data_IF_331974207565
#
_entry.id   IF_331974207565
#
_cell.length_a   1.000
_cell.length_b   1.000
_cell.length_c   1.000
_cell.angle_alpha   90.00
_cell.angle_beta   90.00
_cell.angle_gamma   90.00
#
_symmetry.space_group_name_H-M   'P 1'
#
loop_
_entity.id
_entity.type
_entity.pdbx_description
1 polymer ?
#
# COMPACT_ATOMS: atom_id res chain seq x y z
N UNK A 1 -18.78 -20.46 -4.32
CA UNK A 1 -18.41 -21.21 -5.44
C UNK A 1 -16.68 -21.62 -5.29
N UNK A 2 -16.74 -23.38 -5.40
CA UNK A 2 -15.43 -23.73 -5.45
C UNK A 2 -14.28 -23.04 -6.33
N UNK A 3 -13.56 -22.27 -5.77
CA UNK A 3 -11.93 -22.37 -6.93
C UNK A 3 -11.66 -23.91 -7.40
N UNK A 4 -11.71 -24.03 -8.57
CA UNK A 4 -11.00 -24.98 -9.24
C UNK A 4 -9.72 -24.81 -9.42
N UNK A 5 -8.79 -25.01 -8.24
CA UNK A 5 -7.43 -25.09 -7.87
C UNK A 5 -7.16 -26.62 -9.06
N UNK A 6 -6.51 -26.22 -10.04
CA UNK A 6 -5.33 -27.10 -10.22
C UNK A 6 -4.14 -26.28 -9.95
N UNK A 7 -3.32 -27.57 -9.58
CA UNK A 7 -2.27 -27.10 -8.04
C UNK A 7 -1.04 -25.85 -8.88
N UNK A 8 -1.14 -25.74 -10.29
CA UNK A 8 -0.75 -24.79 -10.72
C UNK A 8 1.11 -24.84 -10.23
N UNK A 9 1.30 -25.88 -9.95
CA UNK A 9 3.06 -25.60 -9.48
C UNK A 9 4.03 -25.91 -10.88
N UNK A 10 3.60 -26.63 -11.70
CA UNK A 10 4.01 -26.97 -13.05
C UNK A 10 3.54 -25.32 -14.17
N UNK A 11 2.96 -24.64 -14.08
CA UNK A 11 2.72 -23.61 -14.95
C UNK A 11 3.54 -22.55 -15.06
N UNK A 12 4.40 -23.07 -16.54
CA UNK A 12 4.76 -22.46 -16.77
C UNK A 12 4.95 -20.44 -16.77
N UNK A 13 3.70 -20.39 -17.43
CA UNK A 13 3.36 -19.37 -17.04
C UNK A 13 3.75 -18.26 -16.36
N UNK A 14 2.66 -18.81 -15.05
CA UNK A 14 3.12 -17.93 -13.53
C UNK A 14 4.34 -18.09 -13.23
N UNK A 15 5.34 -18.98 -13.75
CA UNK A 15 6.65 -19.12 -13.59
C UNK A 15 7.77 -17.81 -13.93
N UNK A 16 6.78 -17.78 -15.60
CA UNK A 16 7.56 -16.57 -16.29
C UNK A 16 6.63 -15.41 -15.86
N UNK A 17 5.40 -15.20 -15.36
CA UNK A 17 5.21 -14.02 -14.75
C UNK A 17 5.99 -13.45 -12.90
N UNK A 18 6.50 -14.68 -12.67
CA UNK A 18 7.31 -14.04 -11.72
C UNK A 18 8.54 -14.04 -11.58
N UNK A 19 9.55 -14.50 -12.48
CA UNK A 19 10.61 -13.88 -13.11
C UNK A 19 10.75 -12.04 -13.91
N UNK A 20 9.18 -11.99 -14.17
CA UNK A 20 9.34 -11.11 -14.57
C UNK A 20 9.38 -9.60 -13.88
N UNK A 21 8.17 -10.07 -12.91
CA UNK A 21 8.22 -9.21 -11.42
C UNK A 21 9.56 -9.14 -10.94
N UNK A 22 10.49 -10.24 -11.26
CA UNK A 22 11.87 -10.29 -10.02
C UNK A 22 12.22 -9.27 -11.14
N UNK A 23 12.62 -9.06 -12.67
CA UNK A 23 13.53 -7.99 -13.70
C UNK A 23 13.15 -6.85 -13.31
N UNK A 24 11.43 -6.94 -12.99
CA UNK A 24 10.72 -5.27 -13.00
C UNK A 24 11.63 -4.67 -11.70
N UNK A 25 11.59 -5.58 -10.31
CA UNK A 25 12.21 -5.17 -9.17
C UNK A 25 13.60 -4.93 -8.82
N UNK A 26 13.96 -5.72 -9.41
CA UNK A 26 16.11 -5.61 -10.07
C UNK A 26 15.71 -3.83 -10.72
N UNK A 27 15.20 -3.80 -11.72
CA UNK A 27 15.41 -3.15 -12.96
C UNK A 27 15.04 -1.75 -12.17
N UNK A 28 14.00 -1.72 -10.99
CA UNK A 28 13.91 -0.52 -10.31
C UNK A 28 15.04 -0.05 -9.35
N UNK A 29 15.83 -1.00 -8.77
CA UNK A 29 16.94 -1.00 -7.96
C UNK A 29 15.90 -1.23 -6.32
N UNK A 30 14.91 -2.16 -6.52
CA UNK A 30 14.07 -2.43 -5.42
C UNK A 30 14.60 -3.93 -4.31
N UNK A 31 15.69 -4.29 -5.15
CA UNK A 31 16.42 -5.20 -5.05
C UNK A 31 17.77 -4.97 -5.13
N UNK A 32 18.84 -5.46 -3.92
CA UNK A 32 20.30 -5.61 -3.86
C UNK A 32 20.41 -6.77 -3.72
N UNK A 33 21.43 -6.96 -4.67
CA UNK A 33 21.96 -8.67 -4.90
C UNK A 33 20.90 -9.68 -5.14
N UNK A 34 20.59 -10.42 -4.05
CA UNK A 34 19.75 -11.44 -3.74
C UNK A 34 18.82 -11.57 -2.70
N UNK A 35 18.51 -10.33 -2.70
CA UNK A 35 17.14 -9.62 -1.61
C UNK A 35 15.93 -10.09 -2.32
N UNK A 36 15.02 -9.47 -1.53
CA UNK A 36 13.73 -9.77 -1.91
C UNK A 36 12.94 -11.27 -2.15
N UNK A 37 11.87 -10.95 -2.14
CA UNK A 37 11.08 -12.77 -2.66
C UNK A 37 9.87 -12.28 -3.37
N UNK A 38 9.42 -13.00 -3.87
CA UNK A 38 8.06 -13.14 -4.97
C UNK A 38 7.59 -14.43 -4.85
N UNK A 39 5.83 -14.70 -4.56
CA UNK A 39 5.42 -15.68 -4.29
C UNK A 39 3.69 -15.40 -4.79
N UNK A 40 3.23 -16.66 -5.76
CA UNK A 40 1.71 -16.51 -5.34
C UNK A 40 0.91 -18.02 -5.24
N UNK A 41 0.07 -17.98 -4.70
CA UNK A 41 -0.99 -19.22 -4.38
C UNK A 41 -1.28 -20.02 -5.56
N UNK A 42 -1.22 -20.98 -5.94
CA UNK A 42 -1.79 -21.51 -6.79
C UNK A 42 -2.75 -22.79 -6.61
N UNK A 43 -2.87 -23.03 -5.32
CA UNK A 43 -3.97 -23.82 -5.07
C UNK A 43 -4.68 -23.77 -3.60
N UNK A 44 -5.08 -24.64 -2.93
CA UNK A 44 -5.77 -24.83 -1.53
C UNK A 44 -4.57 -24.75 -0.64
N UNK A 45 -3.43 -25.55 -0.54
CA UNK A 45 -2.31 -25.70 0.25
C UNK A 45 -1.26 -25.51 -1.10
N UNK A 46 -1.11 -24.93 -2.21
CA UNK A 46 0.42 -24.57 -2.75
C UNK A 46 0.76 -23.13 -3.06
N UNK A 47 2.00 -22.91 -3.16
CA UNK A 47 2.29 -21.47 -3.47
C UNK A 47 3.53 -21.98 -4.30
N UNK A 48 3.74 -20.94 -5.15
CA UNK A 48 5.04 -21.01 -6.18
C UNK A 48 5.97 -19.88 -5.77
N UNK A 49 7.25 -19.77 -5.37
CA UNK A 49 8.34 -18.69 -4.94
C UNK A 49 9.25 -18.26 -5.54
N UNK A 50 9.67 -16.95 -5.48
CA UNK A 50 11.57 -17.63 -5.90
C UNK A 50 12.20 -18.02 -4.60
N UNK A 51 13.45 -18.70 -5.43
CA UNK A 51 14.88 -19.53 -4.84
C UNK A 51 15.42 -18.41 -3.63
N UNK A 52 16.13 -18.65 -2.84
CA UNK A 52 16.96 -17.79 -1.99
C UNK A 52 18.42 -17.79 -2.95
N UNK A 53 19.40 -16.93 -2.12
CA UNK A 53 20.30 -16.87 -2.89
C UNK A 53 20.75 -16.35 -4.41
N UNK A 54 19.76 -15.92 -5.18
CA UNK A 54 19.32 -15.74 -6.74
C UNK A 54 19.28 -13.99 -6.78
N UNK A 55 20.12 -13.39 -7.40
CA UNK A 55 19.28 -12.17 -8.08
C UNK A 55 18.20 -12.14 -8.58
N UNK A 56 17.25 -11.52 -8.14
CA UNK A 56 15.56 -11.77 -8.86
C UNK A 56 15.11 -11.10 -10.49
N UNK A 57 16.19 -10.28 -10.71
CA UNK A 57 16.07 -10.03 -11.88
C UNK A 57 16.93 -11.03 -13.37
N UNK A 58 17.75 -12.14 -12.57
CA UNK A 58 17.86 -13.23 -13.25
C UNK A 58 17.81 -14.28 -13.16
N UNK A 59 16.54 -14.20 -12.57
CA UNK A 59 15.97 -15.91 -12.27
C UNK A 59 15.02 -16.26 -13.45
N UNK A 60 15.01 -17.57 -13.91
CA UNK A 60 14.79 -18.56 -14.83
C UNK A 60 13.16 -19.34 -14.18
N UNK A 61 12.33 -19.36 -15.00
CA UNK A 61 11.55 -20.31 -14.60
C UNK A 61 11.78 -21.43 -14.02
N UNK A 62 13.03 -22.23 -14.33
CA UNK A 62 13.55 -23.54 -13.99
C UNK A 62 13.92 -23.26 -12.10
N UNK A 63 14.31 -22.19 -12.20
CA UNK A 63 15.10 -21.78 -10.52
C UNK A 63 13.44 -22.11 -9.64
N UNK A 64 12.09 -21.47 -10.08
CA UNK A 64 10.99 -21.07 -9.20
C UNK A 64 10.71 -22.34 -8.52
N UNK A 65 10.58 -22.26 -7.26
CA UNK A 65 10.39 -23.54 -6.35
C UNK A 65 8.75 -23.20 -6.13
N UNK A 66 8.33 -24.37 -5.22
CA UNK A 66 7.23 -24.65 -4.46
C UNK A 66 7.06 -24.92 -3.34
N UNK A 67 6.22 -24.38 -2.15
CA UNK A 67 5.90 -25.06 -0.81
C UNK A 67 4.26 -25.39 -0.70
N UNK A 68 4.22 -25.81 0.49
CA UNK A 68 2.83 -26.08 0.85
C UNK A 68 2.61 -24.73 2.10
N UNK A 69 1.53 -24.70 2.55
CA UNK A 69 1.34 -23.19 3.23
C UNK A 69 1.99 -23.74 5.16
N UNK A 70 2.32 -25.15 5.07
CA UNK A 70 3.21 -25.07 6.40
C UNK A 70 4.87 -24.36 6.24
N UNK A 71 5.37 -24.30 4.59
CA UNK A 71 6.25 -23.75 4.47
C UNK A 71 7.23 -25.10 3.70
N UNK A 72 6.90 -26.42 3.94
CA UNK A 72 7.45 -27.62 3.43
C UNK A 72 7.80 -27.66 1.79
N UNK A 73 9.09 -27.47 1.57
CA UNK A 73 9.00 -27.29 -0.05
C UNK A 73 8.47 -28.66 -0.63
N UNK A 74 7.77 -28.22 -1.63
CA UNK A 74 7.20 -29.61 -2.41
C UNK A 74 7.48 -29.94 -4.18
N UNK A 75 8.17 -28.51 -4.63
CA UNK A 75 8.54 -28.99 -5.67
C UNK A 75 10.01 -28.06 -6.09
N UNK A 76 10.84 -28.05 -7.22
CA UNK A 76 11.91 -27.03 -7.32
C UNK A 76 13.20 -27.48 -7.16
N UNK A 77 14.16 -27.23 -7.83
CA UNK A 77 15.54 -27.61 -7.30
C UNK A 77 16.62 -26.87 -6.78
N UNK A 78 15.92 -25.73 -6.88
CA UNK A 78 16.57 -24.63 -5.75
C UNK A 78 15.87 -24.48 -4.17
N UNK A 79 16.32 -24.19 -3.31
CA UNK A 79 16.28 -23.78 -2.09
C UNK A 79 15.36 -22.53 -2.06
N UNK A 80 13.73 -22.95 -1.84
CA UNK A 80 12.63 -21.25 -1.67
C UNK A 80 13.70 -20.15 -0.67
N UNK A 81 12.30 -19.24 -0.85
CA UNK A 81 13.24 -18.27 -0.23
C UNK A 81 12.87 -18.35 1.53
N UNK A 82 13.88 -17.33 2.15
CA UNK A 82 14.25 -18.15 3.69
C UNK A 82 12.98 -17.01 4.13
N UNK A 83 12.45 -16.30 3.59
CA UNK A 83 11.38 -15.66 4.00
C UNK A 83 9.93 -16.03 3.90
N UNK A 84 9.54 -17.41 3.52
CA UNK A 84 8.62 -17.55 3.00
C UNK A 84 7.14 -18.00 3.63
N UNK A 85 7.80 -17.79 5.11
CA UNK A 85 6.74 -17.60 6.57
C UNK A 85 6.23 -16.68 6.23
N UNK A 86 6.76 -15.39 6.10
CA UNK A 86 5.97 -13.81 5.91
C UNK A 86 5.05 -14.43 4.83
N UNK A 87 4.95 -14.95 3.87
CA UNK A 87 4.03 -14.97 2.20
C UNK A 87 2.77 -15.49 2.74
N UNK A 88 3.48 -16.82 3.36
CA UNK A 88 2.41 -17.61 3.68
C UNK A 88 1.75 -16.94 5.04
N UNK A 89 2.15 -16.26 5.97
CA UNK A 89 1.40 -15.87 6.95
C UNK A 89 0.20 -14.87 6.74
N UNK A 90 0.57 -13.78 5.53
CA UNK A 90 -0.24 -12.83 4.97
C UNK A 90 -1.83 -13.99 4.06
N UNK A 91 -0.93 -14.69 3.60
CA UNK A 91 -1.64 -15.80 2.90
C UNK A 91 -3.06 -16.44 3.61
N UNK A 92 -2.28 -17.01 4.82
CA UNK A 92 -3.76 -17.51 5.63
C UNK A 92 -4.11 -16.76 6.55
N UNK A 93 -4.12 -15.58 6.87
CA UNK A 93 -4.97 -14.96 7.43
C UNK A 93 -5.74 -13.63 6.26
N UNK A 94 -5.20 -13.51 4.87
CA UNK A 94 -5.97 -13.20 4.07
C UNK A 94 -6.45 -13.71 2.80
N UNK A 95 -7.26 -14.90 3.14
CA UNK A 95 -7.62 -15.73 1.29
C UNK A 95 -8.00 -15.10 0.58
N UNK A 96 -7.83 -13.82 0.43
CA UNK A 96 -8.12 -12.86 -0.92
C UNK A 96 -7.08 -12.85 -1.45
N UNK A 97 -5.91 -12.80 -0.47
CA UNK A 97 -4.38 -12.97 -1.17
C UNK A 97 -3.90 -13.71 -1.59
N UNK A 98 -3.64 -13.32 -3.14
CA UNK A 98 -2.84 -14.94 -4.10
C UNK A 98 -1.29 -14.71 -4.55
N UNK A 99 -0.46 -13.03 -4.06
CA UNK A 99 0.07 -12.88 -4.55
C UNK A 99 1.03 -11.94 -2.96
N UNK A 100 2.28 -12.30 -3.27
CA UNK A 100 2.90 -11.30 -2.41
C UNK A 100 4.61 -10.56 -2.90
N UNK A 101 4.55 -9.45 -2.77
CA UNK A 101 5.85 -9.00 -3.47
C UNK A 101 6.86 -8.62 -1.86
N UNK A 102 8.21 -8.92 -1.18
CA UNK A 102 8.99 -8.67 -0.54
C UNK A 102 10.17 -8.28 -1.49
N UNK A 103 10.29 -6.35 -0.96
CA UNK A 103 11.47 -5.77 -1.28
C UNK A 103 11.94 -4.90 -0.39
N UNK A 104 13.07 -3.99 -0.84
CA UNK A 104 13.67 -3.07 -0.33
C UNK A 104 13.93 -1.72 -1.39
N UNK A 105 12.78 -1.08 -1.71
CA UNK A 105 12.93 -0.57 -2.39
C UNK A 105 13.27 1.05 -1.19
N UNK A 106 14.22 1.53 -2.29
CA UNK A 106 15.08 2.47 -1.20
C UNK A 106 14.05 3.69 -0.64
N UNK A 107 13.04 4.50 -1.26
CA UNK A 107 12.55 5.57 -0.34
C UNK A 107 11.72 5.04 0.79
N UNK A 108 11.39 4.28 0.28
CA UNK A 108 10.27 3.55 1.83
C UNK A 108 11.18 2.93 2.77
N UNK A 109 12.30 2.24 2.53
CA UNK A 109 13.07 1.57 3.20
C UNK A 109 13.82 2.63 4.15
N UNK A 110 13.79 3.72 3.41
CA UNK A 110 14.07 5.03 4.50
C UNK A 110 13.29 5.27 5.87
N UNK A 111 12.21 5.09 5.37
CA UNK A 111 10.99 5.22 6.61
C UNK A 111 11.09 4.08 7.23
N UNK A 112 11.05 3.05 6.39
CA UNK A 112 11.21 1.68 7.67
C UNK A 112 12.67 1.87 8.66
N UNK A 113 13.74 2.47 8.05
CA UNK A 113 14.91 2.68 9.22
C UNK A 113 14.78 3.55 10.11
N UNK A 114 14.16 5.11 9.62
CA UNK A 114 14.02 6.03 10.67
C UNK A 114 12.41 5.88 11.30
N UNK A 115 12.16 4.43 11.21
CA UNK A 115 10.94 4.55 12.29
C UNK A 115 9.97 5.73 11.60
N UNK A 116 9.90 6.43 10.83
CA UNK A 116 8.81 7.97 10.54
C UNK A 116 7.54 6.90 9.89
N UNK A 117 6.27 6.87 10.83
CA UNK A 117 4.95 6.56 9.79
C UNK A 117 4.87 7.60 8.30
N UNK A 118 4.53 7.03 7.06
CA UNK A 118 4.28 7.52 5.86
C UNK A 118 3.16 8.79 6.36
N UNK A 119 3.26 9.99 6.41
CA UNK A 119 1.97 11.14 5.81
C UNK A 119 1.01 10.81 5.06
N UNK A 120 -0.34 10.98 5.54
CA UNK A 120 -1.49 10.46 4.61
C UNK A 120 -2.12 12.04 4.13
N UNK A 121 -3.19 11.81 3.51
CA UNK A 121 -3.95 13.07 2.92
C UNK A 121 -2.57 14.11 2.28
N UNK A 122 -1.48 13.58 1.15
CA UNK A 122 -0.55 14.38 0.63
C UNK A 122 -1.18 13.83 -1.04
N UNK A 123 -1.16 12.63 -1.23
CA UNK A 123 -1.19 12.29 -3.03
C UNK A 123 -2.53 12.05 -3.08
N UNK A 124 -3.57 12.17 -4.21
CA UNK A 124 -4.70 11.61 -4.25
C UNK A 124 -4.40 9.77 -4.68
N UNK A 125 -3.19 9.25 -5.35
CA UNK A 125 -3.05 8.20 -6.04
C UNK A 125 -3.07 7.14 -4.63
N UNK A 126 -2.28 7.31 -3.45
CA UNK A 126 -1.92 6.96 -2.57
C UNK A 126 -3.44 6.48 -2.03
N UNK A 127 -4.40 7.63 -1.35
CA UNK A 127 -5.66 7.63 -0.94
C UNK A 127 -6.34 6.51 -1.31
N UNK A 128 -6.67 6.66 -2.46
CA UNK A 128 -7.48 5.57 -3.59
C UNK A 128 -7.00 4.58 -3.73
N UNK A 129 -5.34 3.85 -4.13
CA UNK A 129 -4.82 2.91 -4.30
C UNK A 129 -4.38 2.24 -2.65
N UNK A 130 -4.07 2.79 -2.00
CA UNK A 130 -3.27 2.34 -0.76
C UNK A 130 -4.00 2.72 0.61
N UNK A 131 -4.02 3.51 1.06
CA UNK A 131 -4.63 4.23 2.00
C UNK A 131 -3.59 4.41 2.99
N UNK A 132 -4.02 4.19 4.45
CA UNK A 132 -2.53 3.77 5.84
C UNK A 132 -1.56 2.66 5.68
N UNK A 133 -0.66 2.72 5.53
CA UNK A 133 0.60 1.98 5.28
C UNK A 133 0.75 1.52 6.54
N UNK A 134 0.40 0.69 7.56
CA UNK A 134 0.98 0.09 8.97
C UNK A 134 2.64 -0.33 8.63
N UNK A 135 2.96 -0.29 9.64
CA UNK A 135 4.55 -0.56 10.04
C UNK A 135 4.75 -1.53 11.03
N UNK A 136 5.04 -2.53 10.81
CA UNK A 136 5.32 -3.92 11.71
C UNK A 136 6.71 -3.64 12.73
N UNK A 137 6.69 -4.06 14.04
CA UNK A 137 7.81 -4.03 14.67
C UNK A 137 8.63 -4.89 14.11
N UNK A 138 9.99 -4.45 14.17
CA UNK A 138 11.28 -4.95 14.21
C UNK A 138 11.13 -6.49 14.77
N UNK A 139 11.83 -7.04 13.99
CA UNK A 139 12.25 -8.72 14.33
C UNK A 139 12.91 -9.10 12.88
N UNK A 140 13.83 -10.39 14.14
CA UNK A 140 14.99 -10.99 13.02
C UNK A 140 14.48 -11.38 11.55
N UNK A 141 14.92 -11.25 10.57
CA UNK A 141 13.78 -12.01 9.31
C UNK A 141 14.12 -13.31 9.18
N UNK A 142 13.07 -13.83 8.67
CA UNK A 142 13.23 -15.32 7.82
C UNK A 142 12.77 -16.59 9.28
N UNK A 143 12.10 -16.17 10.69
CA UNK A 143 11.70 -17.00 11.29
C UNK A 143 9.86 -16.59 11.69
N UNK A 144 9.15 -17.89 12.13
CA UNK A 144 8.10 -17.49 12.88
C UNK A 144 7.69 -16.21 13.39
N UNK A 145 8.45 -16.13 14.06
CA UNK A 145 8.19 -14.42 14.99
C UNK A 145 8.44 -13.46 13.91
N UNK A 146 9.05 -13.23 12.88
CA UNK A 146 9.22 -12.12 11.82
C UNK A 146 8.03 -12.14 11.15
N UNK A 147 7.39 -13.38 10.51
CA UNK A 147 5.88 -13.13 10.06
C UNK A 147 4.96 -13.09 10.96
N UNK A 148 4.71 -13.50 12.11
CA UNK A 148 3.83 -13.07 13.15
C UNK A 148 4.17 -11.81 13.56
N UNK A 149 5.05 -10.47 13.18
CA UNK A 149 4.90 -9.19 13.29
C UNK A 149 3.75 -8.66 12.56
N UNK A 150 3.62 -9.22 11.50
CA UNK A 150 2.63 -8.44 10.29
C UNK A 150 1.01 -8.69 10.48
N UNK A 151 0.91 -9.77 11.16
CA UNK A 151 -0.67 -10.62 11.39
C UNK A 151 -1.71 -9.71 12.05
N UNK A 152 -1.29 -8.36 13.11
CA UNK A 152 -2.32 -7.73 13.89
C UNK A 152 -2.40 -6.58 12.72
N UNK A 153 -1.64 -6.01 11.62
CA UNK A 153 -2.14 -5.46 10.56
C UNK A 153 -3.06 -5.62 9.59
N UNK A 154 -3.26 -7.01 8.81
CA UNK A 154 -4.07 -7.39 8.13
C UNK A 154 -5.10 -7.10 8.36
N UNK A 155 -5.85 -7.22 9.51
CA UNK A 155 -7.28 -7.09 9.67
C UNK A 155 -7.46 -5.58 9.12
N UNK A 156 -8.34 -5.31 8.64
CA UNK A 156 -9.13 -3.95 7.98
C UNK A 156 -9.06 -3.32 6.58
N UNK A 157 -7.94 -4.15 5.60
CA UNK A 157 -8.17 -4.62 4.09
C UNK A 157 -6.68 -3.89 3.82
N UNK A 158 -5.50 -3.86 4.91
CA UNK A 158 -4.71 -3.34 4.21
C UNK A 158 -3.76 -4.36 3.44
N UNK A 159 -3.23 -3.78 2.35
CA UNK A 159 -2.04 -4.57 1.40
C UNK A 159 -1.20 -4.29 0.85
N UNK A 160 -0.11 -3.31 2.21
CA UNK A 160 1.27 -2.96 1.86
C UNK A 160 1.44 -2.91 3.41
N UNK A 161 2.60 -3.23 4.16
CA UNK A 161 3.01 -3.20 4.81
C UNK A 161 4.58 -2.63 5.36
N UNK A 162 4.98 -1.26 5.93
CA UNK A 162 6.60 -1.57 6.54
C UNK A 162 6.92 -2.03 7.07
N UNK A 163 8.35 -2.91 6.94
CA UNK A 163 8.54 -3.72 8.07
C UNK A 163 10.21 -3.17 8.49
N UNK A 164 9.79 -2.79 9.76
CA UNK A 164 10.85 -1.63 10.19
C UNK A 164 12.46 -2.38 10.22
N UNK A 165 13.75 -1.20 10.14
CA UNK A 165 14.64 -1.92 9.79
C UNK A 165 14.71 -2.64 8.42
N UNK A 166 14.33 -3.03 7.97
CA UNK A 166 14.19 -4.14 6.77
C UNK A 166 13.69 -3.52 5.55
N UNK A 167 12.63 -3.23 5.28
CA UNK A 167 12.18 -3.20 3.85
C UNK A 167 10.35 -2.98 3.87
N UNK A 168 10.05 -3.61 2.78
CA UNK A 168 8.44 -4.02 2.50
C UNK A 168 7.88 -5.06 1.98
N UNK A 169 6.76 -4.87 2.04
CA UNK A 169 6.03 -6.25 2.07
C UNK A 169 4.64 -5.86 1.43
N UNK A 170 4.60 -6.12 0.12
CA UNK A 170 3.41 -5.42 -0.52
C UNK A 170 2.45 -7.02 -1.17
N UNK A 171 0.88 -7.11 -1.32
CA UNK A 171 -0.10 -8.21 -1.20
C UNK A 171 -0.84 -8.03 -2.11
N UNK A 172 -1.47 -9.00 -3.05
CA UNK A 172 -2.50 -8.50 -3.65
C UNK A 172 -3.29 -10.01 -4.34
N UNK A 173 -4.21 -9.77 -5.24
CA UNK A 173 -5.01 -10.67 -6.27
C UNK A 173 -4.38 -11.26 -7.22
N UNK A 174 -3.44 -10.33 -7.45
CA UNK A 174 -2.21 -11.25 -8.87
C UNK A 174 -0.82 -10.67 -8.25
N UNK A 175 -0.12 -10.67 -9.33
CA UNK A 175 1.62 -10.58 -9.14
C UNK A 175 1.67 -8.90 -9.08
N UNK A 176 1.03 -8.48 -10.31
CA UNK A 176 0.81 -6.90 -11.11
C UNK A 176 0.35 -6.19 -9.81
N UNK A 177 -0.68 -6.96 -9.14
CA UNK A 177 -1.42 -5.75 -7.85
C UNK A 177 -0.20 -6.11 -7.29
N UNK A 178 0.16 -6.80 -6.38
CA UNK A 178 1.51 -7.09 -5.94
C UNK A 178 2.42 -5.87 -5.79
N UNK A 179 2.75 -5.86 -7.27
CA UNK A 179 4.16 -5.15 -7.90
C UNK A 179 3.72 -3.58 -7.88
N UNK A 180 2.83 -3.35 -8.16
CA UNK A 180 2.28 -1.45 -8.31
C UNK A 180 2.45 -1.14 -6.87
N UNK A 181 1.55 -1.83 -5.46
CA UNK A 181 1.36 -1.10 -4.68
C UNK A 181 3.27 -1.00 -4.23
N UNK A 182 4.16 -2.22 -4.28
CA UNK A 182 5.28 -1.29 -4.11
C UNK A 182 5.66 -0.08 -4.90
N UNK A 183 5.42 0.15 -6.49
CA UNK A 183 5.73 0.81 -6.91
C UNK A 183 5.36 2.58 -6.46
N UNK A 184 4.08 2.30 -6.17
CA UNK A 184 3.27 3.44 -5.72
C UNK A 184 4.00 3.93 -4.09
N UNK A 185 4.55 2.85 -3.27
CA UNK A 185 4.78 3.44 -2.27
C UNK A 185 5.71 4.12 -2.15
N UNK A 186 6.86 3.33 -3.56
CA UNK A 186 8.21 3.93 -2.80
C UNK A 186 8.41 5.56 -3.98
N UNK A 187 7.32 5.39 -5.08
CA UNK A 187 7.24 7.07 -5.78
C UNK A 187 6.52 7.72 -5.33
N UNK A 188 5.47 7.63 -3.54
CA UNK A 188 5.02 8.14 -2.66
C UNK A 188 6.54 8.42 -1.51
N UNK A 189 6.86 7.94 -1.20
CA UNK A 189 8.11 8.13 -0.19
C UNK A 189 9.62 9.22 -0.79
N UNK A 190 9.44 8.73 -2.21
CA UNK A 190 10.32 10.18 -2.43
C UNK A 190 9.85 11.24 -3.05
N UNK A 191 8.65 11.26 -3.26
CA UNK A 191 8.07 12.08 -3.35
C UNK A 191 7.54 13.42 -2.20
N UNK A 192 7.08 12.79 -0.76
CA UNK A 192 7.44 13.17 0.29
C UNK A 192 9.47 13.47 0.58
N UNK A 193 10.11 12.76 0.83
CA UNK A 193 11.52 13.30 0.86
C UNK A 193 11.72 14.58 0.27
N UNK A 194 11.36 14.54 -1.25
CA UNK A 194 11.76 15.51 -2.07
C UNK A 194 10.81 17.06 -1.38
N UNK A 195 9.73 16.66 -1.10
CA UNK A 195 8.89 17.86 -0.91
C UNK A 195 9.14 18.75 0.37
N UNK A 196 9.63 17.68 1.74
CA UNK A 196 10.62 18.07 2.45
C UNK A 196 11.73 18.53 2.36
N UNK A 197 12.73 18.12 1.46
CA UNK A 197 13.88 19.16 0.74
C UNK A 197 13.28 20.22 0.14
N UNK A 198 12.47 20.56 0.02
CA UNK A 198 11.45 22.23 -0.74
C UNK A 198 11.04 22.77 0.52
N UNK A 199 11.49 22.06 1.69
CA UNK A 199 10.50 22.78 3.17
C UNK A 199 9.23 22.45 3.18
N UNK A 200 8.28 21.63 2.63
CA UNK A 200 6.92 21.36 2.93
C UNK A 200 6.30 20.39 2.42
N UNK A 201 5.27 20.01 3.60
CA UNK A 201 4.55 18.70 2.64
C UNK A 201 2.87 19.79 3.14
N UNK A 202 1.96 19.56 1.80
CA UNK A 202 0.69 20.69 2.13
C UNK A 202 -0.26 19.01 2.47
N UNK A 203 -1.17 19.40 3.04
CA UNK A 203 -2.21 18.07 3.69
C UNK A 203 -3.23 18.51 2.88
N UNK A 204 -4.08 17.67 2.49
CA UNK A 204 -5.72 18.02 1.94
C UNK A 204 -6.16 18.44 3.16
N UNK A 205 -7.47 19.39 2.76
CA UNK A 205 -8.34 19.55 3.68
C UNK A 205 -9.60 18.34 3.87
N UNK A 206 -10.51 18.48 4.78
CA UNK A 206 -11.14 16.90 5.16
C UNK A 206 -12.36 17.05 4.38
N UNK A 207 -12.43 17.84 3.17
CA UNK A 207 -13.34 17.97 1.91
C UNK A 207 -12.66 17.02 0.92
N UNK A 208 -11.56 17.73 0.70
CA UNK A 208 -10.47 16.68 -0.49
C UNK A 208 -10.65 15.01 -0.33
N UNK A 209 -10.55 15.29 1.12
CA UNK A 209 -9.66 13.84 1.27
C UNK A 209 -11.32 13.14 1.32
N UNK A 210 -12.12 13.40 1.51
CA UNK A 210 -13.56 12.42 2.01
C UNK A 210 -13.78 12.26 0.06
N UNK A 211 -13.71 12.91 -0.32
CA UNK A 211 -13.97 12.88 -1.78
C UNK A 211 -13.52 11.58 -2.06
N UNK A 212 -12.07 12.05 -2.40
CA UNK A 212 -10.98 10.76 -2.61
C UNK A 212 -11.63 9.45 -1.76
N UNK A 213 -12.00 9.72 -0.95
CA UNK A 213 -12.61 8.44 -0.57
C UNK A 213 -13.72 8.09 -0.29
N UNK A 214 -14.70 8.96 -0.94
CA UNK A 214 -15.70 8.64 -1.99
C UNK A 214 -15.18 7.49 -3.36
N UNK A 215 -14.22 8.44 -4.00
CA UNK A 215 -14.15 7.78 -5.33
C UNK A 215 -13.42 6.40 -5.35
N UNK A 216 -12.56 6.17 -4.10
CA UNK A 216 -12.04 4.94 -3.44
C UNK A 216 -13.09 3.97 -3.25
N UNK A 217 -13.99 4.22 -2.60
CA UNK A 217 -15.65 3.12 -2.66
C UNK A 217 -15.80 3.14 -3.84
N UNK A 218 -15.92 4.13 -4.66
CA UNK A 218 -16.95 4.15 -6.30
C UNK A 218 -15.89 3.30 -6.94
N UNK A 219 -14.57 2.83 -6.98
CA UNK A 219 -13.73 2.04 -8.03
C UNK A 219 -13.89 0.63 -6.97
N UNK A 220 -14.13 0.48 -5.78
CA UNK A 220 -14.27 -0.69 -5.30
C UNK A 220 -13.04 -0.88 -4.68
N UNK A 221 -12.40 -0.01 -4.00
CA UNK A 221 -11.27 -0.62 -3.46
C UNK A 221 -11.72 -0.87 -1.87
N UNK A 222 -11.02 -1.48 -0.92
CA UNK A 222 -11.89 -1.46 0.71
C UNK A 222 -10.41 -0.44 1.61
N UNK A 223 -10.96 -0.21 2.41
CA UNK A 223 -10.15 0.78 3.44
C UNK A 223 -10.76 0.79 4.81
N UNK A 224 -9.72 0.70 6.31
CA UNK A 224 -10.30 0.60 7.28
C UNK A 224 -10.56 1.52 7.75
N UNK A 225 -10.55 2.68 6.82
CA UNK A 225 -11.47 4.09 7.26
C UNK A 225 -12.92 4.08 7.09
N UNK A 226 -13.57 2.86 6.36
CA UNK A 226 -14.88 3.00 5.78
C UNK A 226 -15.12 1.82 7.00
N UNK A 227 -14.84 1.07 7.85
CA UNK A 227 -14.84 0.65 8.99
C UNK A 227 -14.74 0.06 10.34
N UNK A 228 -14.31 1.68 10.72
CA UNK A 228 -13.84 1.95 11.83
C UNK A 228 -14.28 3.41 12.16
N UNK A 229 -15.22 3.38 13.54
CA UNK A 229 -15.68 5.04 13.27
C UNK A 229 -14.63 5.93 13.99
N UNK A 230 -13.89 5.62 14.73
CA UNK A 230 -12.87 6.73 15.44
C UNK A 230 -11.51 6.45 14.45
N UNK A 231 -11.53 6.09 13.47
CA UNK A 231 -10.26 6.62 12.66
C UNK A 231 -10.24 7.84 12.00
N UNK A 232 -9.22 8.16 12.38
CA UNK A 232 -8.60 9.55 11.77
C UNK A 232 -9.09 9.53 9.72
N UNK A 233 -8.67 10.92 9.15
CA UNK A 233 -8.82 10.79 8.10
C UNK A 233 -7.41 10.98 7.40
N UNK A 234 -6.29 11.19 8.39
CA UNK A 234 -5.29 11.91 7.83
C UNK A 234 -4.31 11.59 8.60
N UNK A 235 -5.05 11.07 10.24
CA UNK A 235 -4.44 10.24 11.16
C UNK A 235 -3.92 8.89 11.03
N UNK A 236 -2.31 8.63 11.48
CA UNK A 236 -2.22 6.88 11.18
C UNK A 236 -2.61 6.14 11.95
N UNK A 237 -4.12 5.79 11.83
CA UNK A 237 -4.71 5.42 13.06
C UNK A 237 -5.42 4.30 13.17
N UNK A 238 -5.69 3.99 11.69
CA UNK A 238 -6.65 2.71 10.86
C UNK A 238 -6.10 1.71 11.79
N UNK A 239 -4.39 1.33 11.79
CA UNK A 239 -4.05 0.14 12.72
C UNK A 239 -3.66 0.38 14.17
N UNK A 240 -3.71 1.22 14.80
CA UNK A 240 -3.61 1.49 16.29
C UNK A 240 -3.33 0.37 17.00
N UNK A 241 -4.23 -0.36 17.03
CA UNK A 241 -4.75 -1.68 17.68
C UNK A 241 -3.66 -2.50 17.25
N UNK A 242 -2.97 -2.61 16.40
CA UNK A 242 -2.27 -3.66 15.76
C UNK A 242 -1.07 -3.58 16.99
N UNK A 243 -0.57 -2.47 17.44
CA UNK A 243 0.97 -2.01 18.09
C UNK A 243 0.29 -2.10 19.81
N UNK A 244 1.54 -3.23 19.85
CA UNK A 244 1.20 -4.04 21.71
C UNK A 244 2.37 -2.78 22.31
N UNK A 245 3.04 -2.22 21.52
CA UNK A 245 4.44 -1.15 22.25
C UNK A 245 4.90 -0.55 20.71
N UNK A 246 5.56 0.63 21.78
CA UNK A 246 6.23 1.31 20.40
C UNK A 246 5.83 1.79 18.71
N UNK A 247 4.55 2.10 19.15
CA UNK A 247 3.75 2.92 18.05
C UNK A 247 4.82 3.74 17.42
N UNK A 248 5.30 3.57 16.11
CA UNK A 248 5.93 4.89 15.36
C UNK A 248 5.93 6.23 15.69
N UNK A 249 6.56 6.55 15.76
CA UNK A 249 5.92 8.74 16.61
C UNK A 249 6.75 9.35 14.76
N UNK A 250 5.79 10.01 14.46
CA UNK A 250 6.15 11.36 13.42
C UNK A 250 7.03 11.59 14.15
N UNK A 251 8.26 12.28 13.45
CA UNK A 251 9.43 12.81 13.77
C UNK A 251 10.02 13.85 12.90
N UNK A 252 9.86 13.62 11.31
CA UNK A 252 10.60 14.35 10.94
C UNK A 252 9.67 15.37 9.47
N UNK A 253 8.08 15.06 9.46
CA UNK A 253 7.42 15.72 8.71
C UNK A 253 6.36 16.15 9.66
N UNK A 254 5.54 17.62 9.67
CA UNK A 254 4.98 18.41 10.44
C UNK A 254 3.56 17.08 10.94
N UNK A 255 3.05 17.36 11.84
CA UNK A 255 1.73 17.09 12.56
C UNK A 255 0.76 16.51 11.74
N UNK A 256 0.30 15.51 10.31
CA UNK A 256 -1.11 16.15 9.87
C UNK A 256 -2.28 16.17 10.59
N UNK A 257 -3.26 17.19 9.93
CA UNK A 257 -4.31 17.88 10.48
C UNK A 257 -4.98 16.83 10.86
N UNK A 258 -6.25 16.59 12.02
CA UNK A 258 -6.71 16.13 12.50
C UNK A 258 -8.09 15.97 11.80
N UNK A 259 -8.67 15.11 11.49
CA UNK A 259 -10.51 15.36 10.73
C UNK A 259 -10.91 14.24 11.67
N UNK A 260 -12.69 14.50 11.75
CA UNK A 260 -13.13 13.49 12.46
C UNK A 260 -13.00 11.98 11.02
N UNK A 261 -13.46 10.80 11.34
CA UNK A 261 -13.61 9.86 10.86
C UNK A 261 -14.44 9.90 9.33
N UNK A 262 -14.47 8.97 8.60
CA UNK A 262 -15.17 8.75 7.28
C UNK A 262 -16.82 8.78 7.66
N UNK A 263 -16.33 8.05 9.30
CA UNK A 263 -18.27 7.27 8.97
C UNK A 263 -18.80 8.60 10.41
N UNK A 264 -17.64 9.04 11.09
CA UNK A 264 -18.52 10.58 11.80
C UNK A 264 -18.66 11.88 10.54
N UNK A 265 -19.74 12.82 11.11
CA UNK A 265 -20.50 13.73 10.38
C UNK A 265 -19.05 14.75 10.31
N UNK A 266 -18.87 15.31 9.28
CA UNK A 266 -18.18 15.82 8.39
C UNK A 266 -17.89 17.42 9.66
N UNK A 267 -16.75 17.92 10.18
CA UNK A 267 -16.68 19.01 10.58
C UNK A 267 -17.61 19.84 9.97
N UNK A 268 -18.14 21.14 10.85
CA UNK A 268 -19.14 22.12 10.42
C UNK A 268 -18.48 23.39 10.02
N UNK A 269 -17.41 23.24 8.88
CA UNK A 269 -17.16 24.33 8.62
C UNK A 269 -15.85 24.39 6.86
N UNK A 270 -16.90 24.16 6.33
CA UNK A 270 -16.53 24.65 5.01
C UNK A 270 -17.56 24.82 3.96
N UNK A 271 -18.25 26.34 3.86
CA UNK A 271 -19.06 26.19 2.93
C UNK A 271 -18.53 25.96 1.69
N UNK A 272 -19.31 25.24 0.25
CA UNK A 272 -19.18 25.24 -0.50
C UNK A 272 -18.57 26.40 -1.71
N UNK A 273 -17.68 26.52 -2.18
CA UNK A 273 -17.24 27.41 -2.89
C UNK A 273 -18.23 27.33 -4.38
N UNK A 274 -19.17 28.22 -3.83
CA UNK A 274 -19.66 29.15 -5.08
C UNK A 274 -21.21 29.90 -4.36
N UNK A 275 -20.59 30.54 -3.60
CA UNK A 275 -21.75 32.05 -3.45
C UNK A 275 -22.18 32.51 -4.76
N UNK A 276 -23.24 31.39 -5.82
CA UNK A 276 -23.15 31.93 -6.83
C UNK A 276 -24.29 33.17 -7.18
N UNK A 277 -24.94 33.44 -5.82
CA UNK A 277 -25.57 34.23 -5.40
C UNK A 277 -24.85 35.67 -5.60
N UNK A 278 -23.54 36.30 -5.01
CA UNK A 278 -22.66 37.33 -5.75
C UNK A 278 -22.18 37.30 -6.66
N UNK A 279 -21.70 36.48 -7.74
CA UNK A 279 -21.61 36.12 -8.98
C UNK A 279 -22.84 36.80 -10.09
N UNK A 280 -24.30 36.08 -9.90
CA UNK A 280 -25.14 36.76 -10.43
C UNK A 280 -25.54 37.83 -9.92
N UNK A 281 -25.60 38.05 -8.97
CA UNK A 281 -25.77 40.02 -8.74
C UNK A 281 -24.98 40.73 -9.28
N UNK A 282 -23.59 40.46 -9.61
CA UNK A 282 -22.56 41.21 -9.76
C UNK A 282 -22.91 41.22 -11.44
N UNK A 283 -22.72 40.17 -12.37
CA UNK A 283 -23.71 40.21 -13.38
C UNK A 283 -24.31 40.53 -13.88
N UNK A 284 -25.51 40.58 -13.33
CA UNK A 284 -26.57 41.61 -13.26
C UNK A 284 -26.54 43.18 -13.53
N UNK A 285 -25.44 43.24 -12.54
CA UNK A 285 -25.33 44.52 -11.94
C UNK A 285 -24.26 45.19 -13.47
N UNK A 286 -23.26 44.36 -13.98
CA UNK A 286 -22.51 44.99 -14.89
C UNK A 286 -23.42 44.76 -16.18
N UNK A 287 -24.37 44.09 -16.63
CA UNK A 287 -25.26 43.62 -17.89
C UNK A 287 -26.38 44.73 -17.84
N UNK A 288 -26.84 45.29 -16.38
CA UNK A 288 -27.84 46.77 -16.43
C UNK A 288 -27.33 47.73 -16.76
N UNK A 289 -25.73 48.15 -16.44
CA UNK A 289 -24.99 49.04 -16.85
C UNK A 289 -24.95 49.40 -18.35
N UNK A 290 -24.16 48.03 -18.90
CA UNK A 290 -23.97 48.12 -20.18
C UNK A 290 -25.20 48.26 -20.76
N UNK A 291 -26.70 47.64 -20.38
CA UNK A 291 -27.55 47.76 -21.26
C UNK A 291 -28.32 49.68 -21.53
N UNK A 292 -27.79 49.90 -20.42
CA UNK A 292 -28.13 51.52 -19.98
C UNK A 292 -27.50 52.44 -20.53
N UNK A 293 -25.95 51.91 -20.99
CA UNK A 293 -25.18 52.79 -21.35
C UNK A 293 -24.97 52.50 -23.27
N UNK A 294 -25.52 51.34 -23.59
CA UNK A 294 -26.00 50.93 -25.12
C UNK A 294 -27.58 51.90 -25.68
N UNK A 295 -28.12 52.28 -24.78
CA UNK A 295 -29.37 53.08 -25.43
C UNK A 295 -30.59 52.61 -25.59
N UNK A 296 -31.04 51.49 -24.53
CA UNK A 296 -32.42 50.31 -24.85
C UNK A 296 -33.15 50.71 -23.46
#
# INVERSE_FOLDING_TARGET
MSNQWNSGIHDRKLKEEICEIGRRVYNKGFAAANDGNISIRVGENEVLCSPTMICKGFMKPDDICAVDLDGNQIAGTRKRTSEILLHLAIMKERPDVKAVVHCHPPHATAFAVAREPIPQCVLPEVEVFMGEVPMAPYETPGGQKFADTVVPFLKGGTNTIILTGHGTVTFGKSLEDAYWKTEILDAYCNILLLSKQLGRVTYFTENETRELLDLKKKLGFDDPRFHVEDCDLCGNSAFRDGYKEGIPQQKSFDPAPSYPGYLSKPSTQATPATNNGDSDQLIKAITDQVMSALGK
#
